data_IF_955358889137
#
_entry.id   IF_955358889137
#
_cell.length_a   1.000
_cell.length_b   1.000
_cell.length_c   1.000
_cell.angle_alpha   90.00
_cell.angle_beta   90.00
_cell.angle_gamma   90.00
#
_symmetry.space_group_name_H-M   'P 1'
#
loop_
_entity.id
_entity.type
_entity.pdbx_description
1 polymer ?
#
# COMPACT_ATOMS: atom_id res chain seq x y z
N UNK A 1 -26.46 9.15 -23.84
CA UNK A 1 -26.63 8.00 -24.26
C UNK A 1 -27.23 6.22 -23.52
N UNK A 2 -27.59 5.77 -24.15
CA UNK A 2 -28.51 4.60 -23.34
C UNK A 2 -27.18 3.45 -22.97
N UNK A 3 -27.32 2.97 -21.69
CA UNK A 3 -26.25 2.34 -22.06
C UNK A 3 -26.46 0.81 -22.07
N UNK A 4 -26.30 0.39 -22.90
CA UNK A 4 -27.09 -1.12 -23.61
C UNK A 4 -26.26 -1.92 -22.55
N UNK A 5 -26.92 -2.77 -21.66
CA UNK A 5 -26.70 -3.66 -20.62
C UNK A 5 -25.82 -4.94 -21.71
N UNK A 6 -24.61 -4.79 -21.71
CA UNK A 6 -23.62 -5.96 -22.12
C UNK A 6 -23.32 -6.66 -20.84
N UNK A 7 -24.11 -8.04 -20.83
CA UNK A 7 -23.51 -9.03 -20.57
C UNK A 7 -21.77 -9.48 -20.54
N UNK A 8 -21.03 -9.22 -19.82
CA UNK A 8 -19.84 -10.06 -20.08
C UNK A 8 -19.31 -11.55 -19.78
N UNK A 9 -19.02 -12.50 -20.34
CA UNK A 9 -18.30 -13.87 -20.16
C UNK A 9 -17.32 -13.72 -19.30
N UNK A 10 -16.59 -14.67 -18.36
CA UNK A 10 -15.72 -14.66 -17.62
C UNK A 10 -14.69 -15.77 -18.51
N UNK A 11 -14.25 -14.87 -19.38
CA UNK A 11 -13.41 -14.88 -20.60
C UNK A 11 -12.45 -13.84 -20.81
N UNK A 12 -11.05 -13.93 -21.26
CA UNK A 12 -10.25 -12.51 -21.94
C UNK A 12 -10.48 -12.02 -22.54
N UNK A 13 -10.86 -13.05 -24.08
CA UNK A 13 -11.66 -12.26 -24.82
C UNK A 13 -13.27 -11.50 -25.16
N UNK A 14 -14.15 -12.06 -23.83
CA UNK A 14 -14.99 -11.10 -23.70
C UNK A 14 -14.66 -9.62 -22.90
N UNK A 15 -14.07 -9.63 -21.75
CA UNK A 15 -13.43 -8.99 -20.97
C UNK A 15 -12.82 -7.58 -21.33
N UNK A 16 -12.00 -8.19 -22.46
CA UNK A 16 -10.97 -7.28 -23.20
C UNK A 16 -12.12 -6.48 -24.41
N UNK A 17 -12.97 -6.29 -24.08
CA UNK A 17 -14.29 -6.02 -24.80
C UNK A 17 -14.57 -4.47 -24.03
N UNK A 18 -14.22 -4.70 -22.59
CA UNK A 18 -14.93 -4.03 -21.67
C UNK A 18 -14.20 -2.48 -21.91
N UNK A 19 -14.55 -1.33 -22.35
CA UNK A 19 -14.40 -0.18 -22.79
C UNK A 19 -14.28 0.31 -21.55
N UNK A 20 -12.97 1.75 -20.68
CA UNK A 20 -13.21 3.11 -19.95
C UNK A 20 -14.71 3.45 -20.21
N UNK A 21 -15.17 4.10 -19.09
CA UNK A 21 -16.71 3.95 -18.83
C UNK A 21 -16.41 6.18 -19.43
N UNK A 22 -16.89 6.29 -19.94
CA UNK A 22 -16.85 7.90 -20.29
C UNK A 22 -16.69 9.05 -18.96
N UNK A 23 -17.34 8.93 -17.98
CA UNK A 23 -16.96 9.33 -16.63
C UNK A 23 -15.46 9.10 -16.28
N UNK A 24 -14.92 7.88 -16.24
CA UNK A 24 -13.71 8.41 -15.36
C UNK A 24 -12.62 8.67 -16.39
N UNK A 25 -13.01 8.25 -17.70
CA UNK A 25 -12.39 9.39 -19.01
C UNK A 25 -12.00 10.57 -18.76
N UNK A 26 -13.39 11.16 -18.45
CA UNK A 26 -13.64 12.48 -18.19
C UNK A 26 -13.08 13.26 -17.01
N UNK A 27 -12.89 12.26 -15.63
CA UNK A 27 -12.43 12.73 -14.60
C UNK A 27 -11.32 13.65 -14.65
N UNK A 28 -10.41 13.29 -14.96
CA UNK A 28 -9.05 13.75 -15.03
C UNK A 28 -8.36 13.29 -13.49
N UNK A 29 -8.84 13.93 -12.35
CA UNK A 29 -8.25 13.89 -10.87
C UNK A 29 -9.05 13.20 -9.82
N UNK A 30 -8.48 12.61 -9.35
CA UNK A 30 -9.31 11.52 -8.13
C UNK A 30 -8.68 11.64 -6.73
N UNK A 31 -8.64 11.57 -5.37
CA UNK A 31 -8.11 11.36 -4.48
C UNK A 31 -8.20 9.70 -3.88
N UNK A 32 -6.61 9.39 -4.14
CA UNK A 32 -6.45 8.15 -3.14
C UNK A 32 -6.18 8.44 -1.79
N UNK A 33 -6.63 7.26 -1.07
CA UNK A 33 -6.74 7.08 0.31
C UNK A 33 -6.00 5.94 0.72
N UNK A 34 -4.97 5.48 1.88
CA UNK A 34 -4.05 4.70 2.49
C UNK A 34 -4.46 5.36 3.50
N UNK A 35 -5.23 4.37 4.21
CA UNK A 35 -5.87 4.24 5.45
C UNK A 35 -5.67 2.77 6.34
N UNK A 36 -5.11 2.73 7.79
CA UNK A 36 -5.10 1.60 8.07
C UNK A 36 -4.09 1.77 9.13
N UNK A 37 -4.41 0.72 10.15
CA UNK A 37 -3.61 0.19 11.35
C UNK A 37 -2.38 0.79 11.17
N UNK A 38 -1.29 0.86 10.15
CA UNK A 38 -0.14 1.52 10.01
C UNK A 38 -0.24 3.17 10.10
N UNK A 39 -1.17 3.53 10.26
CA UNK A 39 -1.56 4.85 9.92
C UNK A 39 -1.46 5.55 11.37
N UNK A 40 -1.24 4.46 12.24
CA UNK A 40 -1.17 4.64 13.96
C UNK A 40 0.51 4.96 13.85
N UNK A 41 1.53 4.03 13.73
CA UNK A 41 2.77 4.41 14.32
C UNK A 41 3.11 5.43 12.90
N UNK A 42 2.11 5.58 11.71
CA UNK A 42 3.07 6.37 10.63
C UNK A 42 4.38 6.60 10.49
N UNK A 43 5.29 5.76 10.75
CA UNK A 43 6.24 5.42 10.06
C UNK A 43 7.26 4.90 9.16
N UNK A 44 8.27 4.67 8.42
CA UNK A 44 8.78 4.35 7.57
C UNK A 44 10.25 4.87 7.58
N UNK A 45 10.89 3.15 6.55
CA UNK A 45 12.42 4.15 5.99
C UNK A 45 12.68 5.26 5.43
N UNK A 46 13.90 6.30 5.45
CA UNK A 46 13.60 7.08 4.75
C UNK A 46 15.30 6.91 3.73
N UNK A 47 15.01 5.90 3.36
CA UNK A 47 16.27 5.56 2.82
C UNK A 47 16.70 6.10 1.55
N UNK A 48 15.43 6.33 0.42
CA UNK A 48 15.50 6.82 -0.81
C UNK A 48 13.81 6.44 -1.16
N UNK A 49 13.74 7.06 -2.37
CA UNK A 49 12.58 6.78 -2.91
C UNK A 49 12.61 5.40 -3.36
N UNK A 50 11.38 4.64 -3.65
CA UNK A 50 10.89 3.00 -4.07
C UNK A 50 11.85 2.52 -5.23
N UNK A 51 11.47 3.58 -6.16
CA UNK A 51 12.63 3.28 -7.47
C UNK A 51 14.15 2.81 -7.01
N UNK A 52 14.82 3.54 -5.97
CA UNK A 52 15.74 3.82 -5.84
C UNK A 52 16.28 2.41 -4.91
N UNK A 53 15.43 2.52 -3.88
CA UNK A 53 15.56 1.52 -2.79
C UNK A 53 15.60 -0.15 -3.65
N UNK A 54 14.60 -0.25 -4.74
CA UNK A 54 14.23 -1.88 -5.09
C UNK A 54 15.69 -1.87 -6.34
N UNK A 55 16.28 -0.57 -7.09
CA UNK A 55 17.45 -0.86 -7.39
C UNK A 55 18.64 -1.29 -6.80
N UNK A 56 19.04 -0.81 -5.33
CA UNK A 56 20.17 -1.01 -4.49
C UNK A 56 20.00 -2.24 -3.72
N UNK A 57 18.83 -2.41 -3.18
CA UNK A 57 18.59 -3.27 -1.97
C UNK A 57 16.97 -4.46 -2.46
N UNK A 58 17.37 -4.76 -3.33
CA UNK A 58 15.84 -5.53 -3.64
C UNK A 58 15.63 -6.87 -2.56
N UNK A 59 16.82 -6.92 -2.22
CA UNK A 59 15.97 -8.37 -1.14
C UNK A 59 15.60 -7.69 -0.37
N UNK A 60 15.79 -6.46 0.54
CA UNK A 60 15.14 -5.77 1.46
C UNK A 60 14.12 -4.89 0.90
N UNK A 61 14.42 -4.65 0.28
CA UNK A 61 13.39 -3.72 -0.37
C UNK A 61 12.18 -3.04 0.42
N UNK A 62 11.52 -4.08 0.68
CA UNK A 62 10.12 -3.73 0.99
C UNK A 62 10.63 -3.51 2.80
N UNK A 63 11.20 -3.51 3.50
CA UNK A 63 11.43 -2.72 4.72
C UNK A 63 12.31 -1.60 4.34
N UNK A 64 12.41 -1.58 3.34
CA UNK A 64 13.43 0.10 3.53
C UNK A 64 12.86 0.82 2.63
N UNK A 65 11.70 0.52 1.96
CA UNK A 65 10.79 1.97 1.47
C UNK A 65 10.40 3.02 2.27
N UNK A 66 10.15 4.16 1.88
CA UNK A 66 9.17 5.57 2.44
C UNK A 66 7.95 5.08 2.64
N UNK A 67 7.38 3.57 2.40
CA UNK A 67 5.94 3.43 2.67
C UNK A 67 5.64 3.22 3.60
N UNK A 68 4.28 3.87 4.42
CA UNK A 68 3.76 3.66 5.88
C UNK A 68 3.32 2.26 5.67
N UNK A 69 2.36 2.35 5.10
CA UNK A 69 1.53 1.07 4.80
C UNK A 69 2.73 -0.34 4.97
N UNK A 70 3.77 -0.24 4.94
CA UNK A 70 4.06 -1.63 4.92
C UNK A 70 4.94 -1.74 6.10
N UNK A 71 4.26 -0.95 7.17
CA UNK A 71 5.16 -1.32 8.16
C UNK A 71 5.27 -2.47 8.74
N UNK A 72 4.13 -3.50 9.29
CA UNK A 72 3.77 -4.40 9.15
C UNK A 72 5.11 -5.53 9.06
N UNK A 73 5.37 -5.12 7.69
CA UNK A 73 6.11 -6.45 6.98
C UNK A 73 7.84 -5.85 7.32
N UNK A 74 7.80 -4.44 7.51
CA UNK A 74 9.01 -3.87 7.84
C UNK A 74 9.87 -4.12 9.60
N UNK A 75 8.81 -4.32 9.89
CA UNK A 75 9.09 -4.17 11.49
C UNK A 75 9.57 -6.30 11.95
N UNK A 76 9.38 -6.80 10.57
CA UNK A 76 9.49 -8.34 10.65
C UNK A 76 11.07 -8.64 10.40
N UNK A 77 11.75 -7.72 9.68
CA UNK A 77 13.41 -7.41 9.35
C UNK A 77 14.14 -6.74 10.67
N UNK A 78 14.81 -6.97 11.28
CA UNK A 78 14.95 -6.48 12.62
C UNK A 78 15.81 -5.46 12.33
N UNK A 79 16.66 -5.77 11.68
CA UNK A 79 17.59 -4.40 10.91
C UNK A 79 16.71 -3.03 10.82
N UNK A 80 15.86 -3.07 10.29
CA UNK A 80 14.71 -1.86 9.34
C UNK A 80 14.81 -0.82 10.60
N UNK A 81 14.84 0.13 10.12
CA UNK A 81 14.09 1.22 10.65
C UNK A 81 13.31 1.54 11.52
N UNK A 82 12.07 0.56 11.03
CA UNK A 82 10.61 0.56 11.20
C UNK A 82 10.91 -0.55 12.75
N UNK A 83 11.81 -1.24 12.43
CA UNK A 83 11.54 -2.29 13.73
C UNK A 83 12.45 -1.42 14.58
N UNK A 84 13.28 -0.74 14.54
CA UNK A 84 14.26 -0.22 15.68
C UNK A 84 13.00 0.66 16.16
N UNK A 85 12.36 1.81 15.45
CA UNK A 85 11.40 2.50 16.04
C UNK A 85 10.65 1.80 16.79
N UNK A 86 9.97 0.61 16.52
CA UNK A 86 8.86 -0.38 16.83
C UNK A 86 8.93 -0.85 17.74
N UNK A 87 10.52 -1.04 18.56
CA UNK A 87 11.21 -1.01 19.73
C UNK A 87 10.85 -0.27 20.82
N UNK A 88 11.41 1.17 20.03
CA UNK A 88 11.68 2.22 21.02
C UNK A 88 10.18 2.82 21.41
N UNK A 89 9.40 2.72 20.57
CA UNK A 89 8.11 3.48 20.70
C UNK A 89 7.60 2.35 21.47
N UNK A 90 7.07 1.27 21.00
CA UNK A 90 6.00 0.27 21.34
C UNK A 90 6.15 -1.02 22.22
N UNK A 91 8.03 -1.21 22.14
CA UNK A 91 8.61 -2.30 22.83
C UNK A 91 7.91 -3.73 22.14
N UNK A 92 7.53 -4.81 22.21
CA UNK A 92 7.29 -6.05 21.88
C UNK A 92 5.81 -6.11 21.58
N UNK A 93 5.18 -5.33 21.51
CA UNK A 93 3.63 -4.91 20.80
C UNK A 93 3.32 -5.61 19.53
N UNK A 94 2.26 -6.66 19.57
CA UNK A 94 2.25 -7.24 18.94
C UNK A 94 1.80 -6.30 17.30
N UNK A 95 1.70 -5.98 16.01
CA UNK A 95 1.02 -5.07 15.17
C UNK A 95 -0.33 -4.82 15.43
N UNK A 96 -0.76 -5.94 15.57
CA UNK A 96 -2.63 -5.99 15.54
C UNK A 96 -2.83 -5.09 16.72
N UNK A 97 -2.55 -4.78 18.08
CA UNK A 97 -2.73 -3.87 18.72
C UNK A 97 -2.80 -2.82 18.48
N UNK A 98 -2.38 -1.94 17.08
CA UNK A 98 -3.12 -0.98 16.56
C UNK A 98 -4.61 -0.72 16.18
N UNK A 99 -4.80 -2.18 16.23
CA UNK A 99 -6.45 -2.32 15.84
C UNK A 99 -7.47 -1.62 17.08
N UNK A 100 -6.58 -1.22 18.72
CA UNK A 100 -7.26 -0.46 19.47
C UNK A 100 -7.39 0.94 19.57
N UNK A 101 -6.41 1.52 18.99
CA UNK A 101 -6.38 2.96 18.63
C UNK A 101 -7.20 3.60 17.33
N UNK A 102 -6.98 2.62 16.33
CA UNK A 102 -7.69 2.62 15.04
C UNK A 102 -9.36 2.60 14.93
N UNK A 103 -9.87 1.95 16.04
CA UNK A 103 -11.61 2.01 16.19
C UNK A 103 -12.01 2.55 17.21
#
# INVERSE_FOLDING_TARGET
MKTENKKYEPSLASLNTHQIPGWYDDAKFGIFIHWGLFAIPGFASSYGSIGEVFAQKYDTAVALTPYTEWYENAIKVPESDSAKHHAEVYGNAPYENFRAPFL
#
